data_IF_134669249861
#
_entry.id   IF_134669249861
#
_cell.length_a   1.000
_cell.length_b   1.000
_cell.length_c   1.000
_cell.angle_alpha   90.00
_cell.angle_beta   90.00
_cell.angle_gamma   90.00
#
_symmetry.space_group_name_H-M   'P 1'
#
loop_
_entity.id
_entity.type
_entity.pdbx_description
1 polymer ?
#
# COMPACT_ATOMS: atom_id res chain seq x y z
N UNK A 1 -12.34 64.56 -13.07
CA UNK A 1 -12.34 63.27 -13.39
C UNK A 1 -13.12 61.77 -13.18
N UNK A 2 -14.12 61.22 -13.63
CA UNK A 2 -14.55 59.99 -12.90
C UNK A 2 -13.72 58.91 -12.93
N UNK A 3 -13.80 58.34 -11.93
CA UNK A 3 -13.01 57.12 -11.64
C UNK A 3 -13.63 56.18 -12.57
N UNK A 4 -12.48 55.20 -13.66
CA UNK A 4 -12.89 53.92 -13.96
C UNK A 4 -13.09 52.77 -13.49
N UNK A 5 -14.67 52.76 -13.38
CA UNK A 5 -14.57 51.32 -12.33
C UNK A 5 -14.04 50.31 -13.05
N UNK A 6 -13.29 49.37 -12.69
CA UNK A 6 -12.70 47.89 -13.26
C UNK A 6 -13.73 46.72 -12.54
N UNK A 7 -14.15 46.02 -13.40
CA UNK A 7 -14.97 45.12 -13.38
C UNK A 7 -13.81 43.92 -13.17
N UNK A 8 -13.74 42.99 -12.08
CA UNK A 8 -12.79 41.79 -12.24
C UNK A 8 -13.59 40.77 -13.13
N UNK A 9 -12.27 40.06 -14.26
CA UNK A 9 -12.88 39.09 -14.87
C UNK A 9 -12.47 38.21 -14.13
N UNK A 10 -13.94 37.23 -13.51
CA UNK A 10 -13.71 36.27 -13.53
C UNK A 10 -13.44 35.16 -14.43
N UNK A 11 -12.03 34.66 -14.22
CA UNK A 11 -11.48 33.30 -15.37
C UNK A 11 -12.04 32.14 -14.34
N UNK A 12 -13.44 31.67 -14.86
CA UNK A 12 -14.18 30.33 -14.68
C UNK A 12 -13.28 29.27 -15.22
N UNK A 13 -12.61 28.61 -14.89
CA UNK A 13 -11.58 27.42 -15.11
C UNK A 13 -12.47 26.39 -14.61
N UNK A 14 -12.95 26.15 -16.24
CA UNK A 14 -14.12 24.83 -16.31
C UNK A 14 -12.85 23.48 -16.81
N UNK A 15 -12.94 22.81 -15.87
CA UNK A 15 -12.45 21.36 -15.83
C UNK A 15 -13.29 20.95 -16.09
N UNK A 16 -12.70 20.57 -17.69
CA UNK A 16 -13.31 19.67 -18.70
C UNK A 16 -12.60 18.12 -17.66
N UNK A 17 -13.69 17.57 -16.63
CA UNK A 17 -13.43 16.23 -16.39
C UNK A 17 -13.59 15.14 -17.85
N UNK A 18 -12.69 14.91 -18.91
CA UNK A 18 -13.21 13.49 -19.56
C UNK A 18 -13.68 12.56 -18.56
N UNK A 19 -14.59 12.09 -18.62
CA UNK A 19 -15.59 11.06 -17.90
C UNK A 19 -15.30 9.71 -18.52
N UNK A 20 -14.15 8.96 -18.31
CA UNK A 20 -13.58 7.77 -18.41
C UNK A 20 -14.59 6.98 -17.92
N UNK A 21 -15.53 6.19 -18.77
CA UNK A 21 -16.12 5.30 -17.79
C UNK A 21 -15.72 4.22 -16.85
N UNK A 22 -15.98 4.31 -15.74
CA UNK A 22 -15.19 2.99 -14.59
C UNK A 22 -15.31 1.78 -15.15
N UNK A 23 -15.99 1.65 -16.60
CA UNK A 23 -15.88 -0.14 -16.93
C UNK A 23 -14.46 -0.25 -17.80
N UNK A 24 -13.94 1.13 -18.00
CA UNK A 24 -12.87 1.15 -18.94
C UNK A 24 -11.00 0.61 -17.49
N UNK A 25 -11.48 0.85 -16.42
CA UNK A 25 -10.60 0.53 -16.13
C UNK A 25 -10.16 -0.54 -15.16
N UNK A 26 -10.87 -1.66 -15.03
CA UNK A 26 -10.63 -3.20 -14.81
C UNK A 26 -9.55 -3.89 -15.24
N UNK A 27 -8.76 -4.39 -14.31
CA UNK A 27 -7.31 -5.33 -14.64
C UNK A 27 -8.15 -6.60 -15.08
N UNK A 28 -8.02 -7.44 -16.17
CA UNK A 28 -8.29 -8.10 -16.74
C UNK A 28 -6.94 -9.47 -16.62
N UNK A 29 -5.86 -8.63 -15.29
CA UNK A 29 -4.55 -9.56 -15.57
C UNK A 29 -5.02 -10.69 -14.73
N UNK A 30 -5.16 -11.98 -14.52
CA UNK A 30 -5.84 -13.03 -13.97
C UNK A 30 -4.84 -12.83 -12.41
N UNK A 31 -5.42 -13.00 -11.24
CA UNK A 31 -4.93 -12.67 -9.80
C UNK A 31 -3.58 -13.98 -10.02
N UNK A 32 -2.41 -14.09 -9.31
CA UNK A 32 -1.16 -14.69 -8.87
C UNK A 32 -0.95 -13.85 -7.69
N UNK A 33 -0.47 -15.36 -7.10
CA UNK A 33 0.89 -14.64 -5.51
C UNK A 33 1.64 -14.20 -6.11
N UNK A 34 1.99 -12.70 -5.52
CA UNK A 34 3.30 -11.94 -5.97
C UNK A 34 4.64 -12.90 -5.47
N UNK A 35 5.16 -13.26 -7.09
CA UNK A 35 6.58 -13.62 -6.84
C UNK A 35 7.55 -12.71 -6.03
N UNK A 36 8.52 -13.11 -4.96
CA UNK A 36 9.60 -12.65 -4.55
C UNK A 36 10.48 -11.53 -5.96
N UNK A 37 10.97 -12.37 -6.65
CA UNK A 37 11.87 -11.51 -7.65
C UNK A 37 11.26 -10.61 -8.26
N UNK A 38 9.69 -10.45 -8.41
CA UNK A 38 9.17 -9.29 -8.80
C UNK A 38 8.90 -7.96 -7.92
N UNK A 39 9.02 -8.46 -6.28
CA UNK A 39 8.86 -7.27 -5.55
C UNK A 39 10.37 -7.33 -5.46
N UNK A 40 11.96 -7.83 -5.59
CA UNK A 40 12.79 -7.31 -5.69
C UNK A 40 13.09 -5.96 -7.14
N UNK A 41 12.67 -6.51 -8.18
CA UNK A 41 12.86 -5.85 -9.22
C UNK A 41 11.66 -4.39 -9.31
N UNK A 42 11.06 -4.66 -8.83
CA UNK A 42 10.42 -3.00 -8.29
C UNK A 42 11.02 -2.23 -7.03
N UNK A 43 11.46 -2.67 -5.95
CA UNK A 43 11.93 -2.24 -5.19
C UNK A 43 13.69 -2.18 -5.08
N UNK A 44 14.48 -3.00 -5.31
CA UNK A 44 15.68 -2.69 -5.63
C UNK A 44 16.19 -4.24 -5.05
N UNK A 45 15.43 -4.88 -3.93
CA UNK A 45 15.96 -5.76 -2.86
C UNK A 45 14.47 -6.24 -2.43
N UNK A 46 14.89 -7.61 -1.82
CA UNK A 46 13.63 -7.54 -0.76
C UNK A 46 13.99 -7.89 0.59
N UNK A 47 13.42 -6.95 1.10
CA UNK A 47 13.94 -6.26 2.32
C UNK A 47 12.72 -6.48 3.34
N UNK A 48 12.57 -7.06 4.99
CA UNK A 48 11.75 -6.97 5.44
C UNK A 48 10.24 -6.37 5.49
N UNK A 49 10.59 -5.06 5.60
CA UNK A 49 9.27 -4.23 5.38
C UNK A 49 8.40 -4.35 4.63
N UNK A 50 9.25 -4.42 2.53
CA UNK A 50 8.76 -4.45 1.85
C UNK A 50 8.06 -5.73 1.96
N UNK A 51 8.36 -7.06 2.50
CA UNK A 51 7.76 -8.33 2.50
C UNK A 51 6.55 -8.19 3.53
N UNK A 52 6.67 -7.43 4.20
CA UNK A 52 5.41 -7.16 5.31
C UNK A 52 4.31 -6.42 4.17
N UNK A 53 4.66 -5.29 4.14
CA UNK A 53 3.91 -5.10 2.94
C UNK A 53 3.14 -5.60 2.08
N UNK A 54 3.58 -6.65 1.06
CA UNK A 54 3.41 -7.55 -0.01
C UNK A 54 2.39 -8.63 0.91
N UNK A 55 2.82 -9.07 2.10
CA UNK A 55 1.69 -9.85 2.73
C UNK A 55 0.73 -9.41 2.92
N UNK A 56 0.75 -8.30 3.52
CA UNK A 56 -0.74 -7.37 4.25
C UNK A 56 -1.60 -7.50 2.94
N UNK A 57 -1.25 -7.37 1.71
CA UNK A 57 -1.85 -6.93 0.39
C UNK A 57 -2.40 -8.02 -0.07
N UNK A 58 -1.80 -8.91 0.22
CA UNK A 58 -2.16 -10.44 -0.63
C UNK A 58 -3.18 -11.29 0.42
N UNK A 59 -2.25 -10.60 1.49
CA UNK A 59 -4.23 -11.73 2.29
C UNK A 59 -5.12 -10.52 2.17
N UNK A 60 -4.91 -9.32 2.18
CA UNK A 60 -6.02 -8.91 2.31
C UNK A 60 -7.24 -9.02 0.50
N UNK A 61 -6.39 -9.34 -0.44
CA UNK A 61 -7.01 -9.43 -1.50
C UNK A 61 -7.24 -11.02 -1.61
N UNK A 62 -6.61 -11.75 -1.71
CA UNK A 62 -7.21 -13.46 -2.08
C UNK A 62 -7.64 -13.64 -0.78
N UNK A 63 -7.29 -13.62 0.54
CA UNK A 63 -8.08 -14.10 1.53
C UNK A 63 -9.50 -13.81 2.04
N UNK A 64 -9.17 -12.22 1.97
CA UNK A 64 -10.52 -11.08 2.72
C UNK A 64 -11.28 -10.80 1.20
N UNK A 65 -10.85 -11.05 -0.10
CA UNK A 65 -12.02 -10.98 -1.28
C UNK A 65 -12.09 -9.33 -1.49
N UNK A 66 -10.81 -8.74 -1.04
CA UNK A 66 -11.17 -7.39 -1.07
C UNK A 66 -10.58 -7.00 -2.92
N UNK A 67 -11.38 -6.53 -3.10
CA UNK A 67 -11.01 -5.89 -4.98
C UNK A 67 -9.80 -5.27 -4.87
N UNK A 68 -8.45 -6.19 -6.03
CA UNK A 68 -7.11 -5.46 -6.66
C UNK A 68 -7.00 -4.43 -7.44
N UNK A 69 -6.13 -3.53 -7.56
CA UNK A 69 -6.31 -2.86 -8.29
C UNK A 69 -6.89 -1.54 -8.34
N UNK A 70 -8.35 -1.65 -8.18
CA UNK A 70 -9.60 -0.39 -8.24
C UNK A 70 -10.51 -0.97 -7.75
N UNK A 71 -11.42 -0.28 -6.65
CA UNK A 71 -12.74 -0.41 -5.39
C UNK A 71 -12.21 -1.32 -4.63
N UNK A 72 -10.79 -0.50 -4.06
CA UNK A 72 -10.42 -0.79 -2.99
C UNK A 72 -9.55 0.91 -2.52
N UNK A 73 -9.48 1.10 -1.15
CA UNK A 73 -8.65 2.35 -0.55
C UNK A 73 -7.50 1.64 0.10
N UNK A 74 -6.23 1.81 0.33
CA UNK A 74 -5.31 1.82 1.32
C UNK A 74 -5.15 2.66 2.19
N UNK A 75 -4.87 2.76 3.36
CA UNK A 75 -4.54 3.52 4.24
C UNK A 75 -3.07 3.58 5.26
N UNK A 76 -1.95 3.39 4.36
CA UNK A 76 -0.66 3.26 5.41
C UNK A 76 -0.37 4.29 6.15
N UNK A 77 -0.30 4.10 7.49
CA UNK A 77 0.18 4.84 8.74
C UNK A 77 1.46 4.37 9.32
N UNK A 78 2.44 5.06 8.42
CA UNK A 78 3.70 4.57 9.07
C UNK A 78 5.09 5.86 9.18
N UNK A 79 5.95 5.56 9.68
CA UNK A 79 7.67 6.67 9.60
C UNK A 79 7.30 6.88 7.86
N UNK A 80 7.99 8.54 7.51
CA UNK A 80 8.06 8.22 6.45
C UNK A 80 9.47 7.44 5.50
N UNK A 81 10.06 7.55 6.27
CA UNK A 81 11.57 7.21 6.17
C UNK A 81 11.96 5.35 6.09
N UNK A 82 12.63 4.75 5.05
CA UNK A 82 13.27 3.79 4.89
C UNK A 82 13.85 3.36 6.71
N UNK A 83 13.55 1.93 7.20
CA UNK A 83 13.43 0.91 6.21
C UNK A 83 11.16 0.64 5.94
N UNK A 84 10.81 1.48 7.20
CA UNK A 84 8.99 1.55 7.33
C UNK A 84 8.43 1.80 6.20
N UNK A 85 9.09 2.60 5.33
CA UNK A 85 7.99 3.34 4.06
C UNK A 85 8.12 2.56 3.18
N UNK A 86 9.19 1.11 3.21
CA UNK A 86 9.45 0.34 1.76
C UNK A 86 8.22 -0.76 1.93
N UNK A 87 7.28 -0.72 3.10
CA UNK A 87 6.53 -1.45 3.16
C UNK A 87 5.09 -1.03 2.50
N UNK A 88 5.53 0.24 2.06
CA UNK A 88 4.28 1.07 0.75
C UNK A 88 4.29 0.52 -0.79
N UNK A 89 5.55 0.38 -1.29
CA UNK A 89 6.02 -0.57 -2.33
C UNK A 89 5.32 -2.04 -2.25
N UNK A 90 5.71 -2.87 -1.20
CA UNK A 90 4.73 -4.39 -1.20
C UNK A 90 3.29 -4.16 -1.07
N UNK A 91 3.13 -3.35 -0.33
CA UNK A 91 1.20 -2.95 -1.34
C UNK A 91 0.94 -2.40 -2.58
N UNK A 92 1.44 -2.07 -2.66
CA UNK A 92 1.11 -1.37 -4.01
C UNK A 92 1.14 -2.42 -5.25
N UNK A 93 2.60 -3.41 -5.23
CA UNK A 93 2.54 -4.52 -5.89
C UNK A 93 1.59 -5.80 -5.29
N UNK A 94 1.33 -5.69 -4.35
CA UNK A 94 0.52 -6.78 -4.03
C UNK A 94 -1.53 -6.74 -3.95
N UNK A 95 -1.40 -5.32 -3.36
CA UNK A 95 -3.14 -4.80 -3.82
C UNK A 95 -3.35 -4.19 -5.03
N UNK A 96 -2.22 -3.76 -5.58
CA UNK A 96 -2.35 -3.30 -6.96
C UNK A 96 -2.90 -1.34 -6.64
N UNK A 97 -3.20 -1.51 -5.61
CA UNK A 97 -3.44 0.25 -5.24
C UNK A 97 -2.24 1.09 -5.33
N UNK A 98 -2.06 2.07 -5.70
CA UNK A 98 -0.68 2.67 -6.08
C UNK A 98 -1.09 4.09 -6.03
N UNK A 99 0.24 5.05 -6.00
CA UNK A 99 0.47 6.25 -5.83
C UNK A 99 -0.27 7.01 -6.81
N UNK A 100 -0.37 6.58 -8.02
CA UNK A 100 -0.45 7.15 -9.07
C UNK A 100 -2.17 6.88 -9.63
N UNK A 101 -2.83 5.99 -9.01
CA UNK A 101 -4.18 5.72 -8.84
C UNK A 101 -4.80 6.52 -7.80
N UNK A 102 -3.88 7.04 -6.92
CA UNK A 102 -4.79 7.62 -5.52
C UNK A 102 -5.49 7.07 -4.64
N UNK A 103 -5.32 5.56 -4.73
CA UNK A 103 -6.02 4.67 -3.95
C UNK A 103 -4.86 3.97 -2.76
N UNK A 104 -4.43 4.65 -2.97
CA UNK A 104 -2.86 4.43 -1.89
C UNK A 104 -2.71 5.67 -1.04
N UNK A 105 -3.13 5.74 0.23
CA UNK A 105 -2.79 7.27 0.93
C UNK A 105 -1.60 6.87 2.31
N UNK A 106 -0.20 7.51 2.16
CA UNK A 106 0.38 7.57 3.22
C UNK A 106 0.36 8.24 4.41
N UNK A 107 0.07 8.38 5.63
CA UNK A 107 0.15 9.16 6.54
C UNK A 107 0.99 9.09 7.03
N UNK A 108 1.82 10.21 7.65
CA UNK A 108 2.50 9.98 8.98
C UNK A 108 2.35 9.99 10.34
N UNK A 109 3.31 8.45 10.46
CA UNK A 109 2.61 7.92 11.91
C UNK A 109 3.87 7.13 12.48
N UNK A 110 4.11 7.29 14.03
CA UNK A 110 4.90 6.55 14.47
C UNK A 110 5.49 5.05 14.63
N UNK A 111 4.14 4.53 14.64
CA UNK A 111 3.67 3.10 14.16
C UNK A 111 3.06 2.58 12.83
N UNK A 112 3.53 1.32 12.36
CA UNK A 112 2.91 0.85 11.75
C UNK A 112 1.27 0.31 11.55
N UNK A 113 0.40 1.32 10.85
CA UNK A 113 -0.92 0.76 10.92
C UNK A 113 -1.14 0.47 9.46
N UNK A 114 -1.82 -0.34 8.48
CA UNK A 114 -2.46 -0.42 7.37
C UNK A 114 -4.18 -1.10 7.39
N UNK A 115 -4.82 -0.51 7.05
CA UNK A 115 -5.92 -0.29 6.93
C UNK A 115 -6.63 -0.70 4.92
N UNK A 116 -7.20 -1.77 4.27
CA UNK A 116 -7.53 -1.99 3.36
C UNK A 116 -9.13 -2.02 3.24
N UNK A 117 -9.56 -1.19 2.76
CA UNK A 117 -11.31 -1.19 2.72
C UNK A 117 -11.65 -1.26 1.24
N UNK A 118 -12.76 -2.20 1.19
CA UNK A 118 -13.50 -2.91 -0.21
C UNK A 118 -14.02 -1.35 -0.05
N UNK A 119 -14.39 -0.64 -1.20
CA UNK A 119 -15.29 0.51 -1.54
C UNK A 119 -16.53 0.29 -2.00
N UNK A 120 -16.92 -0.48 -2.40
CA UNK A 120 -18.67 -1.48 -2.64
C UNK A 120 -19.10 -1.30 -1.57
N UNK A 121 -18.45 -1.87 -0.39
CA UNK A 121 -19.57 -2.82 0.82
C UNK A 121 -19.07 -1.98 2.22
N UNK A 122 -17.80 -1.45 1.83
CA UNK A 122 -17.28 -0.95 3.30
C UNK A 122 -16.63 -1.86 4.09
N UNK A 123 -16.36 -3.26 3.99
CA UNK A 123 -15.65 -4.02 4.70
C UNK A 123 -14.12 -3.48 4.49
N UNK A 124 -13.68 -3.58 5.64
CA UNK A 124 -11.98 -3.72 5.77
C UNK A 124 -11.05 -4.58 7.03
N UNK A 125 -10.14 -5.16 6.66
CA UNK A 125 -9.29 -5.37 7.09
C UNK A 125 -8.09 -4.48 7.69
N UNK A 126 -7.47 -4.52 8.76
CA UNK A 126 -6.44 -3.58 9.67
C UNK A 126 -5.46 -4.66 10.14
N UNK A 127 -4.07 -4.01 9.85
CA UNK A 127 -3.08 -5.05 10.04
C UNK A 127 -2.59 -3.83 10.97
N UNK A 128 -1.82 -4.84 12.18
CA UNK A 128 -0.56 -3.99 12.93
C UNK A 128 0.37 -5.02 12.61
N UNK A 129 1.60 -4.85 13.07
CA UNK A 129 2.82 -5.48 13.77
C UNK A 129 2.93 -5.47 14.70
N UNK A 130 2.77 -6.67 16.07
CA UNK A 130 2.92 -7.27 16.87
C UNK A 130 3.95 -6.91 17.45
N UNK A 131 4.72 -7.30 18.65
CA UNK A 131 5.81 -6.75 19.55
C UNK A 131 6.87 -8.35 19.01
N UNK A 132 6.30 -9.08 19.20
CA UNK A 132 6.82 -10.09 18.53
C UNK A 132 7.30 -10.43 17.67
N UNK A 133 6.53 -10.14 16.32
CA UNK A 133 7.24 -9.79 14.74
C UNK A 133 8.40 -8.57 14.79
N UNK A 134 8.11 -7.57 15.63
CA UNK A 134 9.66 -6.52 15.65
C UNK A 134 10.61 -7.22 16.46
N UNK A 135 10.60 -8.41 17.68
CA UNK A 135 11.18 -8.84 18.43
C UNK A 135 12.29 -10.17 17.13
N UNK A 136 11.94 -10.73 16.76
CA UNK A 136 11.84 -11.92 15.73
C UNK A 136 12.76 -11.42 14.47
N UNK A 137 12.43 -10.15 13.93
CA UNK A 137 13.00 -9.28 13.11
C UNK A 137 14.58 -8.56 13.65
N UNK A 138 14.64 -8.03 14.81
CA UNK A 138 15.68 -7.08 15.78
C UNK A 138 16.32 -8.29 15.86
N UNK A 139 16.31 -9.62 16.07
CA UNK A 139 17.21 -11.27 16.38
C UNK A 139 17.71 -11.22 15.52
N UNK A 140 16.88 -11.52 14.80
CA UNK A 140 17.73 -11.66 12.81
C UNK A 140 18.93 -10.46 12.52
N UNK A 141 18.62 -9.44 12.99
CA UNK A 141 19.26 -8.12 12.66
C UNK A 141 20.71 -8.38 13.62
N UNK A 142 20.22 -8.91 15.17
CA UNK A 142 21.87 -8.88 16.18
C UNK A 142 22.66 -10.12 15.39
N UNK A 143 21.91 -11.28 15.21
CA UNK A 143 22.82 -11.95 15.14
C UNK A 143 23.59 -11.81 13.62
N UNK A 144 23.41 -11.06 12.71
CA UNK A 144 23.51 -10.29 11.21
C UNK A 144 23.21 -11.43 10.75
N UNK A 145 22.09 -11.76 10.31
CA UNK A 145 21.52 -12.53 9.63
C UNK A 145 21.47 -11.39 7.99
N UNK A 146 21.97 -11.76 6.71
CA UNK A 146 21.58 -11.07 5.49
C UNK A 146 20.47 -10.20 5.67
N UNK A 147 20.06 -9.17 4.90
CA UNK A 147 18.93 -8.23 4.79
C UNK A 147 18.11 -8.54 3.98
N UNK A 148 18.26 -9.46 2.73
CA UNK A 148 17.59 -9.94 1.66
C UNK A 148 16.96 -11.25 2.03
N UNK A 149 17.80 -12.63 2.96
CA UNK A 149 17.52 -13.39 3.70
C UNK A 149 16.51 -13.20 5.03
N UNK A 150 16.57 -11.91 5.35
CA UNK A 150 15.20 -11.85 6.58
C UNK A 150 14.10 -11.63 5.53
N UNK A 151 14.40 -10.76 4.82
CA UNK A 151 12.98 -10.69 3.74
C UNK A 151 12.68 -11.90 3.12
N UNK A 152 13.19 -12.75 2.83
CA UNK A 152 12.60 -14.17 2.23
C UNK A 152 11.89 -14.71 3.05
N UNK A 153 12.26 -14.79 4.85
CA UNK A 153 12.10 -15.17 5.86
C UNK A 153 10.29 -14.93 5.83
N UNK A 154 10.51 -13.67 6.00
CA UNK A 154 8.82 -13.24 6.21
C UNK A 154 8.25 -13.33 5.06
N UNK A 155 8.32 -13.38 3.96
CA UNK A 155 7.76 -13.33 2.76
C UNK A 155 7.20 -14.53 2.47
N UNK A 156 8.04 -15.83 3.20
CA UNK A 156 6.99 -17.13 3.12
C UNK A 156 6.37 -17.34 4.17
N UNK A 157 6.49 -16.35 5.36
CA UNK A 157 5.48 -16.82 6.28
C UNK A 157 3.90 -16.23 5.94
N UNK A 158 2.96 -16.55 6.68
CA UNK A 158 1.73 -16.19 6.13
C UNK A 158 1.14 -15.09 7.09
N UNK A 159 0.15 -14.71 6.72
CA UNK A 159 -0.02 -13.07 7.72
C UNK A 159 -0.49 -13.05 8.84
N UNK A 160 -0.86 -14.26 9.09
CA UNK A 160 -1.68 -14.67 10.66
C UNK A 160 -0.33 -14.92 11.74
N UNK A 161 0.85 -15.01 10.87
CA UNK A 161 2.00 -15.30 11.68
C UNK A 161 2.95 -14.19 12.25
N UNK A 162 2.37 -12.68 11.24
CA UNK A 162 3.23 -11.88 11.04
C UNK A 162 2.20 -10.37 11.89
N UNK A 163 0.94 -10.61 11.77
CA UNK A 163 -0.11 -9.77 12.22
C UNK A 163 -1.04 -9.81 12.94
N UNK A 164 -1.01 -8.55 13.97
CA UNK A 164 -2.56 -8.46 14.99
C UNK A 164 -3.92 -7.82 13.16
N UNK A 165 -4.55 -8.83 12.65
CA UNK A 165 -5.32 -8.89 12.07
C UNK A 165 -6.60 -8.27 12.68
N UNK A 166 -7.76 -7.08 12.43
CA UNK A 166 -8.90 -6.78 12.57
C UNK A 166 -9.71 -6.61 11.63
#
# INVERSE_FOLDING_TARGET
MKPILRLPVVVAALALSVGIAADEMISHVPIKPLAAEELERFHGHLGPFVALGARMGEHAVIQREIPKYFGLKVLVECPATPPHSCLIDGLQMSTGATMGKKNIVHEIADSIRVTITNEKNGDSVTYRIPESTYLMMKDWEEVGLDVEDRGHRIFAMNAEELFEIK
#
